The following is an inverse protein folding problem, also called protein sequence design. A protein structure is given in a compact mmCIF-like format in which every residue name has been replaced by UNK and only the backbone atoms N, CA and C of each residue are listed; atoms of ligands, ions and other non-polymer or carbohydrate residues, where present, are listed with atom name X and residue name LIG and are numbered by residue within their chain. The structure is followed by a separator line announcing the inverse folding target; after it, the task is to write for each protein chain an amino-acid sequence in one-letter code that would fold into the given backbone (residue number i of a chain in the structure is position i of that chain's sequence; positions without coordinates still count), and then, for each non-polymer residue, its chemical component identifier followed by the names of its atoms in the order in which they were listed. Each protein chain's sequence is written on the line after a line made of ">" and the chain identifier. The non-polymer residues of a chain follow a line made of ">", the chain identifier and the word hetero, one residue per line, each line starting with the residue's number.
data_IF_609932565334
#
_entry.id   IF_609932565334
#
_cell.length_a   1.000
_cell.length_b   1.000
_cell.length_c   1.000
_cell.angle_alpha   90.00
_cell.angle_beta   90.00
_cell.angle_gamma   90.00
#
_symmetry.space_group_name_H-M   'P 1'
#
loop_
_entity.id
_entity.type
_entity.pdbx_description
1 polymer ?
#
# COMPACT_ATOMS: atom_id res chain seq x y z
N UNK A 1 -3.92 -38.06 9.73
CA UNK A 1 -5.01 -36.85 10.80
C UNK A 1 -3.28 -36.71 12.16
N UNK A 2 -2.55 -35.61 12.26
CA UNK A 2 -1.14 -35.32 12.89
C UNK A 2 -2.24 -35.24 14.53
N UNK A 3 -2.07 -35.53 15.54
CA UNK A 3 -2.87 -35.17 16.55
C UNK A 3 -1.14 -34.55 17.79
N UNK A 4 -0.93 -33.27 17.98
CA UNK A 4 0.06 -32.52 18.67
C UNK A 4 -0.30 -32.31 20.04
N UNK A 5 0.62 -32.89 20.80
CA UNK A 5 0.03 -33.21 22.04
C UNK A 5 1.22 -31.85 22.73
N UNK A 6 0.35 -30.74 24.01
CA UNK A 6 1.30 -30.39 24.17
C UNK A 6 2.57 -30.67 25.05
N UNK A 7 2.62 -31.67 25.64
CA UNK A 7 3.86 -32.50 26.37
C UNK A 7 5.05 -32.40 25.44
N UNK A 8 4.62 -33.16 24.27
CA UNK A 8 5.86 -33.16 23.31
C UNK A 8 6.39 -32.05 22.70
N UNK A 9 5.66 -30.67 22.49
CA UNK A 9 6.22 -29.70 21.46
C UNK A 9 7.29 -29.11 22.14
N UNK A 10 8.46 -29.08 22.06
CA UNK A 10 9.65 -28.68 22.42
C UNK A 10 9.64 -27.08 22.37
N UNK A 11 10.39 -26.14 23.82
CA UNK A 11 10.53 -24.62 23.24
C UNK A 11 11.68 -24.98 22.19
N UNK A 12 11.82 -24.44 20.96
CA UNK A 12 13.37 -24.18 20.18
C UNK A 12 13.46 -22.92 20.43
N UNK A 13 13.02 -21.62 20.51
CA UNK A 13 13.62 -20.32 20.34
C UNK A 13 12.47 -19.36 20.76
N UNK A 14 12.51 -17.87 21.31
CA UNK A 14 11.78 -17.18 21.28
C UNK A 14 11.75 -15.87 19.72
N UNK A 15 10.54 -16.00 19.68
CA UNK A 15 10.48 -15.11 18.18
C UNK A 15 10.58 -13.76 18.63
N UNK A 16 11.35 -12.76 17.85
CA UNK A 16 11.68 -11.43 17.34
C UNK A 16 10.03 -11.04 17.33
N UNK A 17 9.44 -9.89 18.21
CA UNK A 17 8.22 -9.36 18.00
C UNK A 17 8.44 -8.50 16.59
N UNK A 18 9.46 -7.79 16.31
CA UNK A 18 9.93 -7.11 14.75
C UNK A 18 9.70 -7.65 13.69
N UNK A 19 9.33 -9.07 13.89
CA UNK A 19 9.06 -9.64 12.73
C UNK A 19 7.82 -9.61 12.44
N UNK A 20 6.90 -9.68 13.01
CA UNK A 20 5.37 -9.51 12.62
C UNK A 20 5.49 -7.74 11.98
N UNK A 21 4.89 -7.94 10.48
CA UNK A 21 4.88 -6.53 9.99
C UNK A 21 3.20 -6.56 9.65
N UNK A 22 2.79 -5.60 9.06
CA UNK A 22 1.90 -5.32 8.32
C UNK A 22 1.94 -4.35 7.01
N UNK A 23 1.16 -4.51 5.49
CA UNK A 23 1.77 -3.79 4.49
C UNK A 23 -0.02 -3.49 3.88
N UNK A 24 0.42 -1.75 3.74
CA UNK A 24 -0.53 -1.23 2.98
C UNK A 24 -0.18 -0.87 1.75
N UNK A 25 -0.70 -1.19 0.67
CA UNK A 25 -0.69 -0.93 -0.55
C UNK A 25 -0.42 0.28 -0.62
N UNK A 26 0.50 1.59 -1.15
CA UNK A 26 0.28 2.78 -1.41
C UNK A 26 -1.05 3.32 -2.12
N UNK A 27 -1.58 2.69 -3.09
CA UNK A 27 -2.69 2.94 -3.50
C UNK A 27 -3.97 2.87 -2.86
N UNK A 28 -4.06 1.65 -1.56
CA UNK A 28 -5.33 1.85 -0.81
C UNK A 28 -5.41 3.21 -0.29
N UNK A 29 -4.11 4.02 0.56
CA UNK A 29 -3.83 5.64 0.79
C UNK A 29 -4.43 6.21 0.11
N UNK A 30 -4.10 6.39 -0.93
CA UNK A 30 -4.10 7.05 -2.26
C UNK A 30 -5.74 7.76 -3.09
N UNK A 31 -6.26 5.77 -2.53
CA UNK A 31 -7.32 5.45 -3.79
C UNK A 31 -6.85 5.49 -5.41
N UNK A 32 -7.06 5.11 -6.10
CA UNK A 32 -6.82 4.92 -7.66
C UNK A 32 -7.23 3.56 -7.80
N UNK A 33 -6.84 3.03 -9.14
CA UNK A 33 -6.92 2.07 -9.30
C UNK A 33 -6.28 0.56 -9.35
N UNK A 34 -6.60 -0.55 -8.63
CA UNK A 34 -5.81 -2.07 -7.97
C UNK A 34 -6.96 -2.93 -8.22
N UNK A 35 -6.15 -4.10 -7.71
CA UNK A 35 -6.69 -5.64 -7.97
C UNK A 35 -8.33 -5.86 -7.93
N UNK A 36 -8.70 -6.47 -8.90
CA UNK A 36 -10.68 -6.26 -8.61
C UNK A 36 -10.81 -7.41 -7.38
N UNK A 37 -11.29 -7.35 -6.36
CA UNK A 37 -11.95 -8.69 -5.76
C UNK A 37 -12.56 -9.80 -6.35
N UNK A 38 -11.95 -11.08 -6.45
CA UNK A 38 -13.28 -12.28 -6.69
C UNK A 38 -14.43 -11.98 -6.47
N UNK A 39 -15.17 -12.26 -7.28
CA UNK A 39 -16.84 -12.96 -6.93
C UNK A 39 -17.02 -13.94 -6.16
N UNK A 40 -18.45 -14.14 -5.04
CA UNK A 40 -18.59 -15.60 -4.32
C UNK A 40 -18.27 -16.44 -5.46
N UNK A 41 -18.74 -16.05 -6.59
CA UNK A 41 -18.87 -17.54 -7.92
C UNK A 41 -17.46 -17.76 -8.53
N UNK A 42 -16.96 -16.67 -8.55
CA UNK A 42 -15.26 -17.13 -9.03
C UNK A 42 -14.28 -17.61 -7.89
N UNK A 43 -14.77 -17.08 -7.08
CA UNK A 43 -13.98 -18.32 -5.06
C UNK A 43 -14.59 -19.85 -5.24
N UNK A 44 -16.04 -20.04 -5.47
CA UNK A 44 -16.63 -21.16 -5.44
C UNK A 44 -16.41 -21.94 -6.98
N UNK A 45 -15.80 -21.46 -7.93
CA UNK A 45 -15.35 -22.05 -9.03
C UNK A 45 -16.46 -22.05 -10.37
N UNK A 46 -17.59 -21.91 -9.95
CA UNK A 46 -18.66 -21.44 -10.58
C UNK A 46 -18.74 -20.58 -11.36
N UNK A 47 -17.83 -19.40 -11.49
CA UNK A 47 -17.98 -18.45 -12.87
C UNK A 47 -16.31 -18.97 -13.06
N UNK A 48 -16.23 -18.64 -14.39
CA UNK A 48 -15.04 -18.80 -14.90
C UNK A 48 -14.18 -17.46 -14.93
N UNK A 49 -12.73 -17.12 -14.67
CA UNK A 49 -12.35 -16.16 -15.06
C UNK A 49 -11.99 -15.34 -16.34
N UNK A 50 -12.62 -14.69 -16.58
CA UNK A 50 -12.24 -14.32 -18.22
C UNK A 50 -11.21 -13.35 -18.11
N UNK A 51 -9.69 -13.53 -18.24
CA UNK A 51 -9.13 -12.77 -18.84
C UNK A 51 -8.80 -12.57 -20.82
N UNK A 52 -9.27 -11.27 -21.16
CA UNK A 52 -9.04 -11.10 -22.26
C UNK A 52 -7.54 -11.13 -23.30
N UNK A 53 -7.24 -12.04 -24.06
CA UNK A 53 -6.17 -11.89 -25.11
C UNK A 53 -5.85 -10.48 -25.53
N UNK A 54 -4.99 -9.80 -25.36
CA UNK A 54 -4.39 -8.20 -26.22
C UNK A 54 -3.11 -8.62 -26.68
N UNK A 55 -3.49 -7.97 -28.11
CA UNK A 55 -1.74 -7.78 -28.31
C UNK A 55 -1.14 -6.78 -27.77
N UNK A 56 -1.67 -6.23 -27.26
CA UNK A 56 -0.62 -5.08 -26.01
C UNK A 56 -0.19 -5.99 -24.69
N UNK A 57 -0.02 -7.60 -24.67
CA UNK A 57 -0.04 -8.18 -23.53
C UNK A 57 -0.54 -7.63 -22.40
N UNK A 58 0.25 -8.02 -21.09
CA UNK A 58 0.18 -7.74 -19.61
C UNK A 58 -0.73 -6.39 -19.87
N UNK A 59 -0.41 -5.70 -20.24
CA UNK A 59 -1.20 -4.01 -20.27
C UNK A 59 -2.50 -4.11 -20.17
N UNK A 60 -3.11 -4.87 -21.32
CA UNK A 60 -4.49 -5.03 -21.57
C UNK A 60 -5.23 -6.21 -20.57
N UNK A 61 -4.78 -6.83 -20.08
CA UNK A 61 -4.90 -7.40 -19.09
C UNK A 61 -5.45 -6.78 -17.57
N UNK A 62 -4.60 -5.81 -17.64
CA UNK A 62 -5.02 -4.79 -16.41
C UNK A 62 -6.57 -4.30 -16.36
N UNK A 63 -7.44 -4.36 -17.70
CA UNK A 63 -8.67 -3.70 -17.45
C UNK A 63 -9.77 -4.06 -17.17
N UNK A 64 -9.49 -5.72 -16.93
CA UNK A 64 -10.31 -6.36 -16.67
C UNK A 64 -9.84 -7.21 -15.50
N UNK A 65 -8.96 -6.93 -14.60
CA UNK A 65 -8.75 -7.27 -13.51
C UNK A 65 -8.22 -6.26 -12.03
N UNK A 66 -8.75 -4.53 -12.55
CA UNK A 66 -8.59 -3.66 -12.29
C UNK A 66 -10.03 -2.99 -11.88
N UNK A 67 -9.74 -2.15 -10.72
CA UNK A 67 -10.74 -1.47 -10.42
C UNK A 67 -11.06 -0.07 -9.79
N UNK A 68 -11.19 0.89 -9.65
CA UNK A 68 -11.44 1.86 -8.86
C UNK A 68 -11.75 1.80 -7.84
N UNK A 69 -10.99 1.90 -6.48
CA UNK A 69 -10.91 2.34 -4.95
C UNK A 69 -10.75 3.48 -4.37
N UNK A 70 -12.14 3.91 -3.50
CA UNK A 70 -11.82 5.17 -2.46
C UNK A 70 -10.35 4.78 -1.44
N UNK A 71 -9.60 6.19 -1.07
CA UNK A 71 -8.87 5.93 -0.20
C UNK A 71 -9.35 5.22 0.92
N UNK A 72 -8.44 4.69 1.59
CA UNK A 72 -8.77 3.79 3.04
C UNK A 72 -9.63 4.48 4.08
N UNK A 73 -9.77 4.77 5.04
CA UNK A 73 -10.15 5.22 5.92
C UNK A 73 -9.30 4.64 7.20
N UNK A 74 -8.62 5.41 7.62
CA UNK A 74 -7.43 5.33 8.20
C UNK A 74 -7.59 5.78 9.95
N UNK A 75 -8.62 6.53 9.96
CA UNK A 75 -9.60 6.46 11.48
C UNK A 75 -10.59 5.97 11.79
N UNK A 76 -11.18 5.03 10.53
CA UNK A 76 -11.88 3.79 11.18
C UNK A 76 -11.55 2.84 12.77
N UNK A 77 -12.45 3.11 13.39
CA UNK A 77 -12.28 2.64 14.75
C UNK A 77 -11.86 0.90 14.94
N UNK A 78 -12.75 0.39 13.99
CA UNK A 78 -12.87 -0.96 13.35
C UNK A 78 -11.35 -1.42 13.25
N UNK A 79 -10.47 -0.92 11.64
CA UNK A 79 -9.72 -1.24 11.67
C UNK A 79 -8.40 -1.36 12.82
N UNK A 80 -8.25 0.36 13.36
CA UNK A 80 -7.28 0.36 14.47
C UNK A 80 -7.15 -0.78 15.38
N UNK A 81 -8.40 -1.05 16.37
CA UNK A 81 -8.85 -1.99 17.22
C UNK A 81 -7.92 -3.01 16.43
N UNK A 82 -8.39 -3.85 14.87
CA UNK A 82 -7.96 -4.96 14.63
C UNK A 82 -6.71 -4.97 15.04
N UNK A 83 -5.85 -3.86 14.08
CA UNK A 83 -4.40 -3.89 13.42
C UNK A 83 -4.08 -3.38 15.12
N UNK A 84 -4.10 -3.65 16.01
CA UNK A 84 -3.55 -3.64 17.09
C UNK A 84 -3.53 -4.82 17.90
N UNK A 85 -4.41 -5.63 17.81
CA UNK A 85 -5.04 -7.06 17.93
C UNK A 85 -3.80 -8.25 17.26
N UNK A 86 -3.83 -7.39 15.98
CA UNK A 86 -2.54 -8.44 15.34
C UNK A 86 -0.97 -8.31 16.18
N UNK A 87 -0.59 -7.22 17.20
CA UNK A 87 0.35 -7.24 17.64
C UNK A 87 1.62 -7.55 16.55
N UNK A 88 1.22 -6.94 15.37
CA UNK A 88 2.14 -6.33 15.07
C UNK A 88 2.91 -5.04 15.02
N UNK A 89 4.56 -4.74 15.03
CA UNK A 89 5.54 -3.68 15.09
C UNK A 89 5.01 -2.68 13.76
N UNK A 90 5.61 -2.85 13.10
CA UNK A 90 5.82 -2.78 11.79
C UNK A 90 4.67 -2.34 10.54
N UNK A 91 4.30 -1.22 10.37
CA UNK A 91 3.16 -0.82 9.23
C UNK A 91 4.21 -0.07 7.99
N UNK A 92 4.20 -1.16 6.93
CA UNK A 92 4.95 -0.31 5.49
C UNK A 92 4.08 -0.11 5.36
N UNK A 93 4.41 1.25 4.36
CA UNK A 93 3.13 1.36 3.06
C UNK A 93 4.10 2.09 2.20
N UNK A 94 3.84 0.85 0.84
CA UNK A 94 4.68 0.96 0.33
C UNK A 94 3.98 0.00 -1.32
N UNK A 95 4.54 -0.62 -2.36
CA UNK A 95 4.44 -1.13 -3.72
C UNK A 95 4.62 -0.30 -5.08
N UNK A 96 4.34 -1.22 -5.88
CA UNK A 96 4.34 -0.64 -6.95
C UNK A 96 4.22 1.32 -7.20
N UNK A 97 2.53 1.69 -7.16
CA UNK A 97 2.27 2.60 -6.81
C UNK A 97 2.73 3.53 -5.87
N UNK A 98 3.86 3.24 -4.93
CA UNK A 98 4.36 3.93 -4.06
C UNK A 98 5.48 5.13 -5.05
N UNK A 99 6.19 4.59 -6.07
CA UNK A 99 6.96 4.88 -6.96
C UNK A 99 6.50 5.90 -7.95
N UNK A 100 5.04 6.00 -8.12
CA UNK A 100 4.77 6.72 -9.26
C UNK A 100 3.68 7.52 -8.70
N UNK A 101 3.83 8.10 -7.39
CA UNK A 101 3.02 8.49 -6.39
C UNK A 101 3.73 10.65 -6.46
N UNK A 102 2.64 11.19 -6.44
CA UNK A 102 3.36 12.87 -6.52
C UNK A 102 3.13 13.11 -5.16
N UNK A 103 3.95 14.11 -4.13
CA UNK A 103 3.37 14.40 -2.78
C UNK A 103 2.87 15.57 -2.98
N UNK A 104 2.00 15.59 -2.71
CA UNK A 104 1.11 17.35 -2.43
C UNK A 104 0.72 17.83 -1.25
N UNK A 105 1.64 18.20 -0.65
CA UNK A 105 1.15 18.49 0.36
C UNK A 105 0.99 20.23 0.81
N UNK A 106 0.88 20.73 -0.41
CA UNK A 106 0.94 22.05 -0.44
C UNK A 106 -0.31 22.74 -1.49
N UNK A 107 -1.18 21.59 -2.06
CA UNK A 107 -2.69 21.76 -2.82
C UNK A 107 -2.29 22.37 -4.03
N UNK A 108 -1.28 22.04 -5.05
CA UNK A 108 -1.08 22.99 -5.83
C UNK A 108 -2.02 21.40 -7.04
N UNK A 109 -2.61 20.37 -6.73
CA UNK A 109 -2.76 19.96 -7.97
C UNK A 109 -5.10 19.72 -6.83
N UNK A 110 -5.66 19.85 -8.02
CA UNK A 110 -7.23 19.78 -8.12
C UNK A 110 -7.22 18.19 -7.85
N UNK A 111 -8.21 17.82 -6.81
CA UNK A 111 -8.93 16.44 -6.92
C UNK A 111 -8.90 15.40 -8.05
N UNK A 112 -8.49 14.43 -8.63
CA UNK A 112 -8.12 13.74 -9.41
C UNK A 112 -7.03 14.13 -10.71
N UNK A 113 -6.41 15.57 -10.63
CA UNK A 113 -5.44 16.13 -11.14
C UNK A 113 -3.87 15.27 -10.67
N UNK A 114 -3.32 15.24 -11.75
CA UNK A 114 -2.37 14.14 -11.50
C UNK A 114 -0.91 15.18 -12.43
N UNK A 115 0.49 15.48 -11.79
CA UNK A 115 1.16 15.82 -12.81
C UNK A 115 1.72 14.88 -13.34
N UNK A 116 2.67 14.97 -14.63
CA UNK A 116 2.72 14.73 -15.65
C UNK A 116 4.16 13.92 -15.20
N UNK A 117 4.05 12.72 -15.58
CA UNK A 117 4.83 11.19 -14.99
C UNK A 117 4.96 10.38 -14.15
N UNK A 118 3.40 10.99 -13.26
CA UNK A 118 3.14 10.25 -12.23
C UNK A 118 1.73 9.66 -12.41
N UNK A 119 1.18 8.91 -11.68
CA UNK A 119 0.30 8.41 -11.83
C UNK A 119 -1.13 8.54 -10.68
N UNK A 120 -0.62 8.78 -9.31
CA UNK A 120 -0.78 8.86 -7.86
C UNK A 120 -0.58 10.45 -7.61
N UNK A 121 -1.34 11.18 -6.73
CA UNK A 121 -0.88 11.97 -5.72
C UNK A 121 -1.88 11.37 -4.52
N UNK A 122 -0.19 11.87 -3.74
CA UNK A 122 -0.60 11.72 -2.13
C UNK A 122 -1.05 13.21 -1.15
N UNK A 123 -2.03 13.59 -0.89
CA UNK A 123 -2.50 14.77 -0.50
C UNK A 123 -1.96 14.77 0.94
N UNK A 124 -1.59 15.47 1.80
CA UNK A 124 -1.45 16.48 3.09
C UNK A 124 -2.32 15.81 4.54
N UNK A 125 -3.72 15.44 3.72
CA UNK A 125 -4.52 14.92 4.88
C UNK A 125 -4.40 13.48 4.47
N UNK A 126 -3.84 12.76 3.28
CA UNK A 126 -3.80 11.51 3.26
C UNK A 126 -2.65 10.62 4.26
N UNK A 127 -1.55 11.53 4.24
CA UNK A 127 -0.29 11.41 4.83
C UNK A 127 -0.08 11.18 6.26
N UNK A 128 -1.07 12.98 6.98
CA UNK A 128 -1.43 12.98 8.00
C UNK A 128 -2.14 11.84 8.62
N UNK A 129 -2.93 11.37 7.79
CA UNK A 129 -3.76 9.81 8.16
C UNK A 129 -3.10 8.82 8.97
N UNK A 130 -1.75 8.77 7.94
CA UNK A 130 -1.06 7.02 7.92
C UNK A 130 -0.06 7.88 9.15
N UNK A 131 0.36 8.77 9.58
CA UNK A 131 0.97 9.05 10.68
C UNK A 131 0.54 8.98 12.12
N UNK A 132 -1.09 9.42 11.59
CA UNK A 132 -1.83 9.21 13.02
C UNK A 132 -2.17 8.07 13.16
N UNK A 133 -2.14 7.13 12.21
CA UNK A 133 -2.47 5.59 12.47
C UNK A 133 -1.55 4.56 12.80
N UNK A 134 -0.65 5.21 12.48
CA UNK A 134 1.29 4.47 12.74
C UNK A 134 0.88 4.40 14.18
N UNK A 135 1.26 6.23 14.66
CA UNK A 135 1.18 6.89 16.00
C UNK A 135 -0.45 5.74 17.37
N UNK A 136 -1.22 6.25 16.53
CA UNK A 136 -2.07 5.85 17.68
C UNK A 136 -1.75 3.64 17.77
N UNK A 137 -1.54 3.34 16.63
CA UNK A 137 -1.70 1.95 16.40
C UNK A 137 -0.05 0.96 17.07
N UNK A 138 0.69 2.49 17.39
CA UNK A 138 1.96 1.88 17.87
C UNK A 138 2.75 1.24 17.53
N UNK A 139 2.92 1.78 15.88
CA UNK A 139 3.60 0.88 15.32
C UNK A 139 5.09 1.86 14.45
N UNK A 140 6.34 1.26 14.13
CA UNK A 140 6.95 1.49 13.42
C UNK A 140 6.81 2.23 11.96
N UNK A 141 6.91 3.07 11.10
CA UNK A 141 6.74 3.22 9.90
C UNK A 141 7.89 2.83 9.18
N UNK A 142 7.26 2.16 7.86
CA UNK A 142 8.18 1.78 6.57
C UNK A 142 7.75 2.11 5.61
N UNK A 143 8.20 3.16 4.58
CA UNK A 143 8.02 3.83 3.55
C UNK A 143 8.59 3.50 2.26
N UNK A 144 8.28 3.38 1.33
CA UNK A 144 8.80 3.33 -0.26
C UNK A 144 8.69 5.14 -0.52
N UNK A 145 9.54 5.24 -1.68
CA UNK A 145 9.52 6.48 -1.92
C UNK A 145 9.27 6.76 -3.92
N UNK A 146 8.75 7.56 -4.25
CA UNK A 146 8.52 8.00 -5.50
C UNK A 146 9.54 7.66 -6.30
N UNK A 147 9.87 7.26 -7.73
CA UNK A 147 11.27 7.08 -8.59
C UNK A 147 10.55 6.94 -9.69
N UNK A 148 9.66 7.16 -9.92
CA UNK A 148 9.14 7.49 -11.32
C UNK A 148 9.80 8.50 -12.62
N UNK A 149 9.36 8.23 -14.08
CA UNK A 149 10.29 9.37 -14.80
C UNK A 149 10.06 10.68 -14.54
N UNK A 150 8.81 10.87 -13.88
CA UNK A 150 8.81 12.48 -13.43
C UNK A 150 9.97 12.75 -12.42
N UNK A 151 10.88 12.14 -11.91
CA UNK A 151 12.09 12.71 -10.75
C UNK A 151 13.37 12.28 -10.92
N UNK A 152 13.49 11.41 -12.52
CA UNK A 152 14.88 11.14 -13.10
C UNK A 152 14.75 10.97 -14.71
N UNK A 153 15.80 11.58 -15.31
CA UNK A 153 16.11 10.88 -16.15
C UNK A 153 17.39 9.90 -16.35
N UNK A 154 17.57 8.91 -17.37
CA UNK A 154 18.32 7.96 -17.44
C UNK A 154 20.10 8.01 -17.59
N UNK A 155 20.43 9.46 -17.39
CA UNK A 155 21.62 9.95 -17.76
C UNK A 155 22.41 10.38 -16.18
N UNK A 156 21.13 11.11 -15.31
CA UNK A 156 21.23 11.59 -14.02
C UNK A 156 20.69 10.37 -12.73
N UNK A 157 21.62 10.82 -11.88
CA UNK A 157 21.35 10.16 -10.28
C UNK A 157 19.87 10.36 -10.16
N UNK A 158 19.28 9.74 -9.58
CA UNK A 158 17.64 9.39 -8.88
C UNK A 158 18.08 11.35 -7.93
N UNK A 159 17.29 12.32 -7.82
CA UNK A 159 17.09 13.37 -7.21
C UNK A 159 16.18 12.92 -5.99
N UNK A 160 16.53 13.33 -4.66
CA UNK A 160 16.37 13.17 -3.07
C UNK A 160 14.92 14.46 -3.44
N UNK A 161 14.19 14.91 -3.96
CA UNK A 161 13.72 16.11 -3.14
C UNK A 161 11.96 15.33 -3.07
N UNK A 162 11.82 14.74 -3.71
CA UNK A 162 10.30 13.87 -3.07
C UNK A 162 10.68 13.33 -2.18
N UNK A 163 11.65 12.48 -1.66
CA UNK A 163 11.96 11.86 -0.16
C UNK A 163 12.01 12.97 0.73
N UNK A 164 13.42 13.59 0.42
CA UNK A 164 13.34 15.03 1.80
C UNK A 164 11.71 15.77 2.03
N UNK A 165 11.15 15.97 0.96
CA UNK A 165 9.67 16.74 1.19
C UNK A 165 9.09 16.01 1.86
N UNK A 166 8.89 14.68 1.67
CA UNK A 166 8.16 13.86 3.05
C UNK A 166 8.45 13.49 4.25
N UNK A 167 10.02 13.06 4.31
CA UNK A 167 10.27 12.70 5.59
C UNK A 167 10.58 14.50 6.24
N UNK A 168 10.45 15.23 6.06
CA UNK A 168 10.47 17.11 6.48
C UNK A 168 9.49 17.24 6.63
N UNK A 169 8.53 16.28 6.18
CA UNK A 169 7.10 16.67 6.72
C UNK A 169 6.86 15.91 8.05
N UNK A 170 6.98 14.70 7.83
CA UNK A 170 6.70 14.20 8.92
C UNK A 170 7.66 13.50 9.73
N UNK A 171 8.33 14.42 10.19
CA UNK A 171 9.14 15.05 11.68
C UNK A 171 8.39 15.42 12.63
#
# INVERSE_FOLDING_TARGET
>A
FVKLSPSEVKFLHEQNPDLVSYNVEFAEVTGGTFWKAYTPEQIAGTEPFVVRPSADGIAAMYKDLMQVYPPIDLYNPKLRKLTKDLGTTWCRVSGTWATKTYYDFDGEYAPGQVPEGYLNVLTKEQWIGVLDFVKDCGLKLKVSVANCPGLHSTEEPWPSTEAEKLFSFSK
#
